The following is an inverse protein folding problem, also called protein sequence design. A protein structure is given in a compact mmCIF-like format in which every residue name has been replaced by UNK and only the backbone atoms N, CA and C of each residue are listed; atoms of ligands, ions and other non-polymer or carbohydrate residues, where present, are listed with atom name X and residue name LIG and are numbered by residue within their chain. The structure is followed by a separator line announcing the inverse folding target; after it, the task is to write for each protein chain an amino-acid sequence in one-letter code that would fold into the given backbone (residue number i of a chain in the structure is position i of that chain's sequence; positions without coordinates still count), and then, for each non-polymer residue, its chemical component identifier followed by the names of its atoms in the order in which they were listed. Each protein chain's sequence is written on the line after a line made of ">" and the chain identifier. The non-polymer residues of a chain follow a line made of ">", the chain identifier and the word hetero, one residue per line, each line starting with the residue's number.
data_IF_613307930244
#
_entry.id   IF_613307930244
#
_cell.length_a   1.000
_cell.length_b   1.000
_cell.length_c   1.000
_cell.angle_alpha   90.00
_cell.angle_beta   90.00
_cell.angle_gamma   90.00
#
_symmetry.space_group_name_H-M   'P 1'
#
loop_
_entity.id
_entity.type
_entity.pdbx_description
1 polymer ?
#
# COMPACT_ATOMS: atom_id res chain seq x y z
N UNK A 1 -3.87 -3.67 -22.38
CA UNK A 1 -3.05 -4.88 -21.28
C UNK A 1 -2.03 -3.22 -19.98
N UNK A 2 -2.78 -3.17 -19.26
CA UNK A 2 -1.93 -2.13 -18.53
C UNK A 2 -0.66 -3.01 -17.37
N UNK A 3 0.70 -2.47 -17.75
CA UNK A 3 1.81 -3.16 -17.55
C UNK A 3 1.67 -3.61 -15.73
N UNK A 4 2.38 -4.31 -15.50
CA UNK A 4 2.32 -4.44 -13.93
C UNK A 4 3.79 -4.56 -13.40
N UNK A 5 3.39 -4.24 -12.20
CA UNK A 5 4.71 -4.16 -11.17
C UNK A 5 5.55 -5.26 -11.18
N UNK A 6 6.82 -5.31 -11.60
CA UNK A 6 7.25 -6.67 -11.29
C UNK A 6 7.31 -7.22 -9.79
N UNK A 7 7.59 -8.92 -10.38
CA UNK A 7 7.09 -9.43 -8.83
C UNK A 7 7.67 -9.66 -8.23
N UNK A 8 9.39 -9.18 -8.10
CA UNK A 8 10.11 -9.26 -7.07
C UNK A 8 10.03 -7.83 -6.04
N UNK A 9 9.20 -6.80 -6.86
CA UNK A 9 9.16 -5.71 -6.28
C UNK A 9 8.18 -5.96 -5.13
N UNK A 10 6.93 -6.79 -5.97
CA UNK A 10 5.21 -7.09 -5.34
C UNK A 10 5.78 -7.50 -3.95
N UNK A 11 6.56 -8.86 -4.04
CA UNK A 11 6.83 -9.18 -2.94
C UNK A 11 7.75 -9.12 -1.74
N UNK A 12 8.70 -7.90 -1.86
CA UNK A 12 9.27 -7.15 -0.92
C UNK A 12 8.39 -5.74 -0.32
N UNK A 13 7.11 -5.66 -1.07
CA UNK A 13 6.11 -4.67 -1.04
C UNK A 13 4.99 -5.66 0.19
N UNK A 14 4.96 -6.77 -0.05
CA UNK A 14 4.01 -7.36 0.36
C UNK A 14 4.34 -7.78 1.73
N UNK A 15 5.67 -8.36 1.63
CA UNK A 15 6.45 -8.59 3.03
C UNK A 15 6.35 -7.32 4.04
N UNK A 16 6.77 -6.18 3.42
CA UNK A 16 7.02 -5.13 4.33
C UNK A 16 5.68 -4.09 4.60
N UNK A 17 4.53 -4.52 4.43
CA UNK A 17 3.50 -4.11 4.29
C UNK A 17 2.84 -5.21 5.08
N UNK A 18 2.78 -6.27 5.42
CA UNK A 18 2.41 -7.02 6.22
C UNK A 18 2.72 -6.84 7.54
N UNK A 19 4.25 -6.80 7.62
CA UNK A 19 4.82 -6.90 8.99
C UNK A 19 3.85 -5.24 9.56
N UNK A 20 4.32 -4.07 9.13
CA UNK A 20 3.65 -3.15 9.30
C UNK A 20 2.21 -2.78 9.98
N UNK A 21 1.22 -3.83 8.93
CA UNK A 21 -0.25 -3.90 9.41
C UNK A 21 -0.14 -4.72 10.82
N UNK A 22 0.51 -5.93 10.36
CA UNK A 22 0.85 -7.29 11.67
C UNK A 22 0.93 -5.99 13.04
N UNK A 23 1.76 -5.44 13.25
CA UNK A 23 2.51 -4.79 14.33
C UNK A 23 1.54 -3.50 15.05
N UNK A 24 0.47 -2.86 13.82
CA UNK A 24 0.24 -1.59 14.19
C UNK A 24 -1.50 -2.18 14.32
N UNK A 25 -2.27 -3.21 13.80
CA UNK A 25 -3.45 -3.97 14.29
C UNK A 25 -3.16 -5.07 15.12
N UNK A 26 -2.20 -5.54 15.60
CA UNK A 26 -1.60 -6.65 16.30
C UNK A 26 -2.38 -8.11 16.26
N UNK A 27 -2.23 -8.06 15.02
CA UNK A 27 -2.95 -9.17 13.92
C UNK A 27 -1.73 -10.29 13.69
N UNK A 28 -2.05 -11.31 13.08
CA UNK A 28 -0.48 -12.58 12.79
C UNK A 28 -0.34 -11.59 11.19
N UNK A 29 0.83 -12.06 10.95
CA UNK A 29 1.48 -11.48 9.37
C UNK A 29 0.37 -12.22 8.31
N UNK A 30 -0.14 -12.92 8.49
CA UNK A 30 -0.94 -13.71 7.19
C UNK A 30 -1.92 -12.86 7.14
N UNK A 31 -2.69 -12.75 8.34
CA UNK A 31 -3.67 -11.97 8.27
C UNK A 31 -3.78 -10.44 7.68
N UNK A 32 -2.62 -10.02 8.02
CA UNK A 32 -2.03 -8.68 7.64
C UNK A 32 -1.84 -8.96 5.94
N UNK A 33 -1.29 -10.10 5.58
CA UNK A 33 -0.93 -9.93 3.98
C UNK A 33 -2.18 -10.63 3.61
N UNK A 34 -3.16 -10.69 4.04
CA UNK A 34 -4.18 -11.23 3.39
C UNK A 34 -5.28 -9.73 3.06
N UNK A 35 -5.32 -9.24 3.93
CA UNK A 35 -5.56 -7.86 3.92
C UNK A 35 -5.16 -6.67 3.11
N UNK A 36 -3.90 -6.57 3.10
CA UNK A 36 -3.15 -6.02 2.15
C UNK A 36 -3.55 -5.84 0.73
N UNK A 37 -3.27 -7.37 0.39
CA UNK A 37 -3.32 -8.39 -1.20
C UNK A 37 -4.76 -7.85 -1.75
N UNK A 38 -6.14 -7.76 -0.88
CA UNK A 38 -7.40 -7.43 -1.29
C UNK A 38 -7.66 -5.88 -1.14
N UNK A 39 -6.45 -5.52 -1.05
CA UNK A 39 -6.85 -3.64 -1.10
C UNK A 39 -6.45 -3.08 -2.05
N UNK A 40 -7.46 -1.82 -2.32
CA UNK A 40 -6.96 -1.23 -3.54
C UNK A 40 -5.56 -0.95 -3.42
N UNK A 41 -5.15 -0.10 -2.82
CA UNK A 41 -3.90 0.22 -2.53
C UNK A 41 -2.47 -0.88 -3.28
N UNK A 42 -2.86 -2.27 -2.60
CA UNK A 42 -2.14 -3.23 -3.78
C UNK A 42 -2.26 -3.77 -4.78
N UNK A 43 -3.62 -3.16 -4.91
CA UNK A 43 -4.17 -3.41 -6.40
C UNK A 43 -3.27 -1.95 -7.37
N UNK A 44 -3.53 -0.73 -6.49
CA UNK A 44 -2.48 0.21 -7.20
C UNK A 44 -1.12 -0.01 -7.62
N UNK A 45 -0.35 -0.38 -6.34
CA UNK A 45 0.96 -1.10 -6.37
C UNK A 45 1.93 -1.90 -7.53
N UNK A 46 0.48 -3.08 -7.69
CA UNK A 46 0.17 -4.27 -9.15
C UNK A 46 0.69 -3.22 -10.02
N UNK A 47 -0.16 -2.12 -10.34
CA UNK A 47 0.24 -1.08 -11.53
C UNK A 47 1.23 -0.48 -11.83
N UNK A 48 2.05 -0.79 -12.61
CA UNK A 48 3.20 -0.58 -13.04
C UNK A 48 3.03 1.33 -13.72
N UNK A 49 2.11 1.29 -14.54
CA UNK A 49 2.01 2.77 -14.72
C UNK A 49 1.27 3.64 -13.80
N UNK A 50 1.36 3.45 -12.64
CA UNK A 50 1.08 4.28 -11.13
C UNK A 50 2.29 4.63 -10.45
N UNK A 51 3.31 3.42 -10.80
CA UNK A 51 5.02 3.74 -10.30
C UNK A 51 5.17 4.04 -8.87
N UNK A 52 3.87 2.88 -7.97
CA UNK A 52 3.86 3.53 -6.23
C UNK A 52 5.44 2.89 -5.98
N UNK A 53 5.96 1.66 -6.67
CA UNK A 53 7.02 1.43 -6.16
C UNK A 53 8.24 2.48 -5.66
N UNK A 54 8.15 3.13 -6.21
CA UNK A 54 9.35 4.76 -5.93
C UNK A 54 8.61 5.06 -4.87
N UNK A 55 7.88 5.29 -3.87
CA UNK A 55 7.81 5.42 -2.80
C UNK A 55 8.33 4.68 -1.64
N UNK A 56 8.40 5.03 -0.08
CA UNK A 56 8.64 3.93 0.61
C UNK A 56 7.69 2.80 0.59
N UNK A 57 7.83 1.72 1.30
CA UNK A 57 7.10 0.83 1.98
C UNK A 57 6.22 1.26 3.22
N UNK A 58 6.62 2.31 3.49
CA UNK A 58 5.63 3.33 5.04
C UNK A 58 4.77 4.16 4.19
N UNK A 59 4.90 4.91 3.05
CA UNK A 59 4.31 5.71 2.53
C UNK A 59 3.34 4.55 2.03
N UNK A 60 3.33 3.88 1.30
CA UNK A 60 2.31 2.86 0.74
C UNK A 60 1.64 2.45 1.75
N UNK A 61 2.01 1.91 3.28
CA UNK A 61 1.39 1.89 3.78
C UNK A 61 0.32 2.78 4.56
N UNK A 62 0.92 4.07 4.14
CA UNK A 62 -0.36 5.32 4.91
C UNK A 62 -1.57 5.50 3.47
N UNK A 63 -0.53 5.37 2.85
CA UNK A 63 -2.20 4.92 1.39
C UNK A 63 -3.09 3.86 2.23
N UNK A 64 -2.83 2.75 2.51
CA UNK A 64 -3.14 1.78 3.00
C UNK A 64 -4.17 2.10 3.86
N UNK A 65 -3.61 2.81 5.26
CA UNK A 65 -4.46 3.42 5.84
C UNK A 65 -5.09 4.72 5.52
N UNK A 66 -4.72 5.02 5.07
CA UNK A 66 -6.13 5.97 4.43
C UNK A 66 -6.84 5.34 3.40
N UNK A 67 -6.84 4.40 2.52
CA UNK A 67 -7.95 3.70 2.42
C UNK A 67 -9.06 2.61 3.46
N UNK A 68 -8.67 2.21 4.28
CA UNK A 68 -9.07 1.92 5.58
C UNK A 68 -9.88 3.00 6.29
N UNK A 69 -9.70 4.19 6.27
CA UNK A 69 -10.50 5.37 6.93
C UNK A 69 -11.18 5.37 5.74
N UNK A 70 -11.30 6.01 4.72
CA UNK A 70 -11.71 6.50 3.65
C UNK A 70 -12.64 5.34 2.50
N UNK A 71 -11.84 4.44 2.36
CA UNK A 71 -12.64 4.06 0.89
C UNK A 71 -11.52 3.88 0.14
N UNK A 72 -10.70 5.00 0.14
CA UNK A 72 -9.66 5.74 -1.11
C UNK A 72 -8.48 5.65 -0.98
N UNK A 73 -7.42 4.72 -1.35
CA UNK A 73 -6.14 4.99 -1.00
C UNK A 73 -5.40 6.41 -1.73
N UNK A 74 -5.97 6.89 -2.46
CA UNK A 74 -5.67 9.15 -2.87
C UNK A 74 -6.22 9.81 -1.84
N UNK A 75 -6.65 9.27 -1.01
CA UNK A 75 -6.64 10.38 0.40
C UNK A 75 -5.70 10.50 1.00
N UNK A 76 -4.73 9.65 0.98
CA UNK A 76 -2.91 9.77 1.43
C UNK A 76 -2.91 11.40 1.30
N UNK A 77 -2.32 11.79 2.65
CA UNK A 77 -1.49 12.86 2.23
C UNK A 77 -0.26 12.88 1.13
N UNK A 78 0.08 11.79 0.62
CA UNK A 78 1.05 12.04 -0.30
C UNK A 78 0.50 11.91 -1.66
N UNK A 79 -0.92 12.12 -2.24
CA UNK A 79 -1.45 12.27 -3.09
C UNK A 79 -2.47 13.44 -3.49
N UNK A 80 -3.03 13.52 -2.06
CA UNK A 80 -3.39 15.01 -1.95
C UNK A 80 -3.33 15.92 -2.31
N UNK A 81 -1.72 16.43 -1.73
CA UNK A 81 -1.09 17.63 -1.85
C UNK A 81 -1.27 18.63 -0.57
N UNK A 82 -2.10 18.67 -0.12
CA UNK A 82 -2.22 19.19 1.06
C UNK A 82 -1.07 19.75 1.85
N UNK A 83 -0.77 21.45 1.30
CA UNK A 83 0.47 21.41 1.83
C UNK A 83 0.73 21.39 3.18
N UNK A 84 1.43 20.74 3.79
CA UNK A 84 2.12 21.14 5.39
C UNK A 84 2.70 22.61 5.26
N UNK A 85 1.86 22.95 5.82
CA UNK A 85 1.89 24.81 5.93
C UNK A 85 3.12 25.03 7.41
#
# INVERSE_FOLDING_TARGET
>A
MNKRTEPSILQNYDSEIASLISRNRGISEIEALRLFLNSKTHAMLANDDMKLWHFSPLAVFDMWEAEEATGDPRNSLYIRGDEVE
#
